data_IF_306912020558
#
_entry.id   IF_306912020558
#
_cell.length_a   1.000
_cell.length_b   1.000
_cell.length_c   1.000
_cell.angle_alpha   90.00
_cell.angle_beta   90.00
_cell.angle_gamma   90.00
#
_symmetry.space_group_name_H-M   'P 1'
#
loop_
_entity.id
_entity.type
_entity.pdbx_description
1 polymer ?
#
# COMPACT_ATOMS: atom_id res chain seq x y z
N UNK A 1 -19.13 9.47 27.14
CA UNK A 1 -19.09 9.85 25.80
C UNK A 1 -17.69 9.87 25.45
N UNK A 2 -16.77 9.13 24.68
CA UNK A 2 -15.64 9.30 24.54
C UNK A 2 -15.02 8.08 23.32
N UNK A 3 -15.49 8.42 22.03
CA UNK A 3 -15.05 8.05 20.37
C UNK A 3 -14.48 9.13 19.93
N UNK A 4 -13.11 9.15 20.80
CA UNK A 4 -11.64 9.88 19.99
C UNK A 4 -11.80 9.04 19.09
N UNK A 5 -11.43 8.98 17.27
CA UNK A 5 -10.85 8.35 16.69
C UNK A 5 -9.23 8.84 17.00
N UNK A 6 -8.52 7.52 17.18
CA UNK A 6 -6.84 7.68 16.83
C UNK A 6 -5.99 8.42 16.04
N UNK A 7 -5.23 9.15 17.00
CA UNK A 7 -4.16 9.63 16.57
C UNK A 7 -3.16 9.23 15.09
N UNK A 8 -4.11 8.41 14.62
CA UNK A 8 -3.53 7.89 13.26
C UNK A 8 -3.04 9.30 11.99
N UNK A 9 -1.68 8.74 11.31
CA UNK A 9 -1.54 9.61 9.91
C UNK A 9 -2.52 8.42 9.46
N UNK A 10 -2.90 9.78 8.23
CA UNK A 10 -4.15 8.60 7.33
C UNK A 10 -3.04 8.26 6.11
N UNK A 11 -4.07 6.91 6.04
CA UNK A 11 -3.10 6.15 5.01
C UNK A 11 -2.95 6.59 3.76
N UNK A 12 -1.40 6.25 3.46
CA UNK A 12 -0.97 6.92 1.92
C UNK A 12 -1.96 6.41 1.07
N UNK A 13 -2.68 5.23 1.29
CA UNK A 13 -3.27 4.00 0.27
C UNK A 13 -4.63 4.28 0.80
N UNK A 14 -5.62 4.28 -0.18
CA UNK A 14 -7.68 3.71 -0.17
C UNK A 14 -7.38 2.46 -0.11
N UNK A 15 -8.17 2.23 0.08
CA UNK A 15 -8.83 0.35 0.30
C UNK A 15 -8.91 -0.10 -0.66
N UNK A 16 -9.64 0.67 -1.40
CA UNK A 16 -9.17 0.46 -3.37
C UNK A 16 -8.13 -0.01 -4.43
N UNK A 17 -7.02 1.08 -3.40
CA UNK A 17 -5.77 1.08 -3.47
C UNK A 17 -4.53 -0.51 -3.17
N UNK A 18 -5.16 -0.94 -2.29
CA UNK A 18 -4.86 -1.79 -1.07
C UNK A 18 -5.01 -3.18 -2.17
N UNK A 19 -6.12 -3.45 -2.26
CA UNK A 19 -6.41 -4.46 -3.31
C UNK A 19 -6.11 -4.49 -4.36
N UNK A 20 -5.74 -3.25 -4.86
CA UNK A 20 -5.12 -3.49 -6.33
C UNK A 20 -3.51 -3.56 -6.28
N UNK A 21 -3.27 -2.98 -5.01
CA UNK A 21 -1.41 -3.29 -4.66
C UNK A 21 -1.84 -4.73 -4.60
N UNK A 22 -2.27 -5.60 -4.29
CA UNK A 22 -2.78 -6.91 -3.61
C UNK A 22 -2.57 -8.07 -4.99
N UNK A 23 -3.53 -7.51 -5.90
CA UNK A 23 -3.16 -7.81 -7.33
C UNK A 23 -2.46 -7.92 -7.71
N UNK A 24 -1.84 -7.14 -7.65
CA UNK A 24 -0.03 -7.26 -8.29
C UNK A 24 1.25 -7.85 -7.67
N UNK A 25 0.53 -8.09 -6.58
CA UNK A 25 1.26 -8.72 -5.85
C UNK A 25 1.40 -10.21 -6.03
N UNK A 26 -0.02 -10.28 -6.39
CA UNK A 26 -0.04 -12.10 -6.48
C UNK A 26 0.93 -12.51 -7.66
N UNK A 27 0.81 -12.51 -8.80
CA UNK A 27 1.98 -12.83 -9.63
C UNK A 27 3.20 -13.29 -9.19
N UNK A 28 3.38 -11.99 -8.03
CA UNK A 28 5.17 -12.22 -7.89
C UNK A 28 5.51 -11.79 -6.68
N UNK A 29 4.79 -12.50 -5.49
CA UNK A 29 5.05 -12.19 -4.59
C UNK A 29 6.06 -11.23 -3.72
N UNK A 30 7.49 -11.82 -4.86
CA UNK A 30 8.84 -11.57 -4.62
C UNK A 30 9.95 -10.35 -4.99
N UNK A 31 8.46 -9.82 -5.73
CA UNK A 31 9.05 -9.18 -6.78
C UNK A 31 8.91 -7.25 -6.28
N UNK A 32 8.70 -6.92 -5.21
CA UNK A 32 8.28 -5.83 -4.20
C UNK A 32 8.29 -4.68 -5.08
N UNK A 33 9.86 -4.19 -5.60
CA UNK A 33 10.72 -3.27 -6.66
C UNK A 33 9.42 -2.93 -7.26
N UNK A 34 9.04 -4.43 -8.57
CA UNK A 34 8.25 -4.02 -9.81
C UNK A 34 6.83 -3.33 -9.24
N UNK A 35 6.33 -3.58 -7.88
CA UNK A 35 4.85 -3.10 -7.28
C UNK A 35 5.24 -1.84 -7.50
N UNK A 36 6.56 -1.67 -6.38
CA UNK A 36 6.51 -0.43 -6.37
C UNK A 36 6.52 1.04 -7.32
N UNK A 37 7.12 0.15 -7.97
CA UNK A 37 7.19 1.33 -9.71
C UNK A 37 6.12 1.16 -10.47
N UNK A 38 5.16 0.31 -10.62
CA UNK A 38 3.92 0.41 -11.03
C UNK A 38 3.27 1.19 -10.56
N UNK A 39 2.93 2.06 -9.01
CA UNK A 39 2.35 2.17 -7.94
C UNK A 39 2.69 3.70 -8.38
N UNK A 40 3.98 3.38 -8.51
CA UNK A 40 4.54 5.18 -8.27
C UNK A 40 4.23 5.81 -9.64
N UNK A 41 3.90 5.01 -10.81
CA UNK A 41 3.42 5.18 -12.51
C UNK A 41 2.17 5.39 -12.73
N UNK A 42 1.44 4.66 -12.42
CA UNK A 42 -0.31 4.81 -11.88
C UNK A 42 -0.38 5.72 -11.08
N UNK A 43 0.38 5.48 -10.02
CA UNK A 43 -0.78 6.85 -9.00
C UNK A 43 -0.09 8.23 -8.79
N UNK A 44 1.64 8.17 -9.16
CA UNK A 44 2.57 8.78 -8.81
C UNK A 44 3.09 9.01 -7.21
N UNK A 45 2.36 8.18 -6.81
CA UNK A 45 2.65 8.12 -5.13
C UNK A 45 3.84 7.40 -4.91
N UNK A 46 5.04 8.27 -3.98
CA UNK A 46 5.94 7.93 -3.93
C UNK A 46 5.84 7.04 -2.54
N UNK A 47 6.12 5.67 -2.51
CA UNK A 47 5.96 4.34 -1.71
C UNK A 47 7.04 3.71 -1.40
N UNK A 48 7.76 3.24 -0.19
CA UNK A 48 8.69 2.68 0.01
C UNK A 48 8.39 0.84 -0.22
N UNK A 49 9.32 -0.41 -0.28
CA UNK A 49 9.18 -1.14 -0.26
C UNK A 49 8.42 -1.84 1.19
N UNK A 50 8.89 -1.28 2.47
CA UNK A 50 8.48 -1.30 3.61
C UNK A 50 6.81 -1.00 3.69
N UNK A 51 6.44 0.19 3.14
CA UNK A 51 5.16 0.51 2.70
C UNK A 51 4.03 -0.30 2.03
N UNK A 52 4.14 -1.01 1.04
CA UNK A 52 4.24 -2.25 0.46
C UNK A 52 3.58 -3.71 1.43
N UNK A 53 5.08 -3.98 2.36
CA UNK A 53 4.73 -4.95 3.39
C UNK A 53 4.01 -4.55 4.42
N UNK A 54 3.94 -3.37 4.66
CA UNK A 54 2.84 -2.88 5.38
C UNK A 54 1.58 -3.33 4.95
N UNK A 55 0.89 -3.10 4.30
CA UNK A 55 -0.54 -3.13 3.32
C UNK A 55 -0.79 -4.39 2.56
N UNK A 56 0.36 -5.38 2.65
CA UNK A 56 0.51 -6.90 2.77
C UNK A 56 0.16 -7.82 4.03
N UNK A 57 0.84 -7.12 4.82
CA UNK A 57 1.28 -7.58 6.01
C UNK A 57 1.86 -8.94 5.98
N UNK A 58 2.63 -8.94 4.97
CA UNK A 58 3.83 -10.07 5.07
C UNK A 58 5.36 -9.25 5.12
#
# INVERSE_FOLDING_TARGET
LYNKPGRGCKSKFNTEQKEKIREFVKPEPRELKQVVQKVKEEWGIISSKKTIQRILKV
#
